data_IF_143864202416
#
_entry.id   IF_143864202416
#
_cell.length_a   1.000
_cell.length_b   1.000
_cell.length_c   1.000
_cell.angle_alpha   90.00
_cell.angle_beta   90.00
_cell.angle_gamma   90.00
#
_symmetry.space_group_name_H-M   'P 1'
#
loop_
_entity.id
_entity.type
_entity.pdbx_description
1 polymer ?
#
# COMPACT_ATOMS: atom_id res chain seq x y z
N UNK A 1 -26.29 -18.65 41.65
CA UNK A 1 -26.48 -17.57 40.92
C UNK A 1 -25.72 -17.56 39.74
N UNK A 2 -26.69 -17.35 38.20
CA UNK A 2 -25.30 -17.41 36.86
C UNK A 2 -24.46 -16.69 37.06
N UNK A 3 -23.76 -17.17 36.54
CA UNK A 3 -22.30 -16.23 36.33
C UNK A 3 -22.51 -15.28 35.10
N UNK A 4 -22.77 -14.05 35.50
CA UNK A 4 -24.15 -13.09 34.46
C UNK A 4 -22.92 -12.76 33.37
N UNK A 5 -21.63 -12.79 33.24
CA UNK A 5 -21.32 -12.46 32.35
C UNK A 5 -21.37 -13.09 30.75
N UNK A 6 -21.83 -14.55 31.01
CA UNK A 6 -21.65 -15.02 30.15
C UNK A 6 -22.94 -16.51 29.90
N UNK A 7 -23.66 -15.81 31.04
CA UNK A 7 -25.06 -17.08 30.50
C UNK A 7 -26.14 -16.05 30.77
N UNK A 8 -27.05 -16.04 30.28
CA UNK A 8 -28.53 -15.68 30.29
C UNK A 8 -29.75 -16.37 31.28
N UNK A 9 -30.52 -15.81 32.59
CA UNK A 9 -31.32 -16.42 33.01
C UNK A 9 -32.19 -16.19 32.63
N UNK A 10 -32.94 -17.52 32.37
CA UNK A 10 -34.80 -17.77 32.43
C UNK A 10 -35.45 -17.35 33.30
N UNK A 11 -36.67 -17.78 33.34
CA UNK A 11 -37.53 -17.56 34.01
C UNK A 11 -38.15 -18.66 35.00
N UNK A 12 -37.71 -19.75 34.48
CA UNK A 12 -37.75 -21.08 35.71
C UNK A 12 -36.02 -21.49 36.09
N UNK A 13 -35.30 -20.16 36.31
CA UNK A 13 -33.81 -20.23 36.78
C UNK A 13 -32.93 -20.63 36.24
N UNK A 14 -33.26 -21.15 34.51
CA UNK A 14 -31.95 -21.93 33.96
C UNK A 14 -31.45 -21.17 33.66
N UNK A 15 -29.94 -21.43 33.45
CA UNK A 15 -29.12 -20.60 32.93
C UNK A 15 -28.63 -21.22 31.60
N UNK A 16 -28.59 -20.52 30.46
CA UNK A 16 -28.31 -20.93 29.23
C UNK A 16 -27.41 -20.04 28.91
N UNK A 17 -26.07 -20.48 28.00
CA UNK A 17 -24.82 -19.58 27.40
C UNK A 17 -25.69 -18.49 26.74
N UNK A 18 -25.15 -17.28 26.78
CA UNK A 18 -25.66 -15.90 25.87
C UNK A 18 -25.34 -16.78 24.25
N UNK A 19 -25.10 -17.32 23.99
CA UNK A 19 -24.83 -17.81 22.52
C UNK A 19 -26.21 -18.79 22.20
N UNK A 20 -26.99 -18.94 22.66
CA UNK A 20 -27.93 -19.40 23.01
C UNK A 20 -29.37 -18.30 23.05
N UNK A 21 -28.92 -17.35 23.30
CA UNK A 21 -30.38 -16.32 23.30
C UNK A 21 -30.39 -15.96 21.54
N UNK A 22 -31.76 -15.78 20.79
CA UNK A 22 -31.69 -15.73 19.61
C UNK A 22 -31.15 -16.42 18.72
N UNK A 23 -30.70 -17.94 18.83
CA UNK A 23 -29.99 -18.69 17.52
C UNK A 23 -31.18 -19.51 16.99
N UNK A 24 -32.40 -19.30 17.17
CA UNK A 24 -33.47 -20.14 16.36
C UNK A 24 -34.00 -21.23 17.17
N UNK A 25 -33.31 -21.55 18.62
CA UNK A 25 -33.63 -22.62 18.95
C UNK A 25 -34.23 -22.35 20.24
N UNK A 26 -35.30 -22.81 21.03
CA UNK A 26 -36.20 -22.71 21.92
C UNK A 26 -35.00 -23.59 23.35
N UNK A 27 -34.29 -22.91 24.21
CA UNK A 27 -33.32 -23.08 25.12
C UNK A 27 -33.89 -23.08 26.49
N UNK A 28 -34.93 -21.92 26.85
CA UNK A 28 -35.09 -21.65 27.88
C UNK A 28 -36.56 -22.38 28.02
N UNK A 29 -37.41 -22.85 28.92
CA UNK A 29 -38.40 -23.24 29.16
C UNK A 29 -39.60 -22.32 28.94
N UNK A 30 -39.51 -21.36 29.18
CA UNK A 30 -40.55 -20.61 27.95
C UNK A 30 -40.56 -19.79 27.12
N UNK A 31 -39.28 -20.35 25.96
CA UNK A 31 -38.81 -19.68 25.17
C UNK A 31 -38.48 -18.00 24.74
N UNK A 32 -38.60 -17.86 26.03
CA UNK A 32 -37.77 -16.42 26.39
C UNK A 32 -36.52 -15.62 25.82
N UNK A 33 -35.97 -17.09 25.41
CA UNK A 33 -34.38 -16.82 25.05
C UNK A 33 -34.60 -16.24 23.39
N UNK A 34 -35.70 -16.66 22.42
CA UNK A 34 -35.91 -16.35 21.61
C UNK A 34 -36.90 -15.19 21.41
N UNK A 35 -37.20 -14.80 22.45
CA UNK A 35 -38.00 -13.41 22.37
C UNK A 35 -37.51 -12.25 22.46
N UNK A 36 -38.21 -11.04 21.24
CA UNK A 36 -37.60 -9.94 20.98
C UNK A 36 -36.30 -9.52 20.61
N UNK A 37 -35.72 -10.94 19.93
CA UNK A 37 -34.45 -10.88 19.21
C UNK A 37 -34.03 -9.63 18.22
N UNK A 38 -35.13 -8.85 17.86
CA UNK A 38 -34.86 -7.32 16.78
C UNK A 38 -34.35 -6.24 18.01
N UNK A 39 -34.21 -6.40 18.87
CA UNK A 39 -33.30 -5.52 19.80
C UNK A 39 -31.68 -6.52 19.29
N UNK A 40 -31.40 -7.57 19.98
CA UNK A 40 -30.28 -8.21 19.95
C UNK A 40 -29.54 -7.77 18.94
N UNK A 41 -30.46 -8.02 17.55
CA UNK A 41 -30.10 -7.72 16.31
C UNK A 41 -29.17 -6.22 16.27
N UNK A 42 -30.02 -5.25 16.62
CA UNK A 42 -29.58 -3.52 16.46
C UNK A 42 -28.21 -3.41 17.24
N UNK A 43 -28.23 -4.25 18.00
CA UNK A 43 -27.19 -4.35 19.11
C UNK A 43 -25.61 -4.76 18.15
N UNK A 44 -26.00 -6.00 18.07
CA UNK A 44 -25.11 -6.28 17.64
C UNK A 44 -24.54 -6.31 16.22
N UNK A 45 -25.41 -5.27 15.06
CA UNK A 45 -24.75 -4.70 14.34
C UNK A 45 -24.47 -3.35 14.35
N UNK A 46 -24.75 -2.64 15.10
CA UNK A 46 -24.03 -1.76 15.86
C UNK A 46 -22.79 -1.69 16.05
N UNK A 47 -22.39 -3.44 16.81
CA UNK A 47 -20.82 -3.29 16.76
C UNK A 47 -20.17 -3.58 15.63
N UNK A 48 -20.67 -4.45 14.65
CA UNK A 48 -20.45 -4.87 13.57
C UNK A 48 -19.48 -3.19 12.84
N UNK A 49 -20.38 -3.06 12.41
CA UNK A 49 -20.25 -1.36 11.80
C UNK A 49 -19.48 -0.73 12.90
N UNK A 50 -19.25 -0.73 13.82
CA UNK A 50 -18.08 -0.05 14.68
C UNK A 50 -16.49 -0.49 14.60
N UNK A 51 -16.60 -1.86 14.46
CA UNK A 51 -15.17 -2.75 14.30
C UNK A 51 -14.83 -1.43 13.16
N UNK A 52 -15.51 -1.46 11.63
CA UNK A 52 -15.44 -1.39 10.74
C UNK A 52 -15.29 0.20 10.50
N UNK A 53 -15.18 0.81 11.54
CA UNK A 53 -15.52 2.73 10.76
C UNK A 53 -14.37 3.02 11.19
N UNK A 54 -13.75 2.82 12.33
CA UNK A 54 -12.78 3.29 13.01
C UNK A 54 -11.10 2.92 12.37
N UNK A 55 -11.10 2.05 11.48
CA UNK A 55 -9.79 2.43 10.47
C UNK A 55 -9.97 2.38 9.18
N UNK A 56 -11.22 2.94 8.43
CA UNK A 56 -11.23 3.64 7.38
C UNK A 56 -10.57 4.89 6.79
N UNK A 57 -9.85 5.35 7.91
CA UNK A 57 -9.22 7.30 7.22
C UNK A 57 -8.05 6.63 7.49
N UNK A 58 -7.48 5.63 8.62
CA UNK A 58 -5.68 5.19 8.26
C UNK A 58 -5.51 4.46 6.83
N UNK A 59 -6.12 3.44 6.72
CA UNK A 59 -6.12 2.41 5.54
C UNK A 59 -5.77 3.64 4.09
N UNK A 60 -7.17 4.82 3.76
CA UNK A 60 -6.68 5.41 2.75
C UNK A 60 -5.68 6.73 2.37
N UNK A 61 -5.00 6.95 3.80
CA UNK A 61 -4.17 7.50 4.61
C UNK A 61 -2.44 7.02 3.82
N UNK A 62 -2.23 5.39 4.52
CA UNK A 62 -1.64 4.66 3.68
C UNK A 62 -1.35 4.60 2.21
N UNK A 63 -2.40 3.94 1.25
CA UNK A 63 -2.67 4.02 0.13
C UNK A 63 -2.21 5.56 -0.51
N UNK A 64 -2.74 6.44 -0.13
CA UNK A 64 -2.87 7.39 -0.98
C UNK A 64 -1.25 7.78 -0.90
N UNK A 65 -0.25 7.91 0.18
CA UNK A 65 1.29 7.89 0.16
C UNK A 65 1.94 6.73 -0.48
N UNK A 66 1.96 5.77 -1.01
CA UNK A 66 2.40 4.80 -1.87
C UNK A 66 1.85 4.94 -2.86
N UNK A 67 1.22 5.37 -3.67
CA UNK A 67 1.43 5.56 -5.34
C UNK A 67 1.59 7.36 -5.38
N UNK A 68 1.50 8.28 -4.31
CA UNK A 68 2.64 9.10 -4.49
C UNK A 68 3.74 9.30 -4.53
N UNK A 69 4.47 8.53 -3.23
CA UNK A 69 6.11 7.91 -2.94
C UNK A 69 6.21 7.05 -4.85
N UNK A 70 5.68 5.95 -4.95
CA UNK A 70 5.88 5.52 -6.36
C UNK A 70 6.01 6.08 -7.54
N UNK A 71 4.34 7.39 -8.06
CA UNK A 71 4.61 8.05 -8.89
C UNK A 71 6.34 9.19 -9.05
N UNK A 72 6.59 9.48 -7.91
CA UNK A 72 7.49 10.60 -7.47
C UNK A 72 9.13 9.81 -7.72
N UNK A 73 8.85 8.83 -7.23
CA UNK A 73 10.01 8.05 -7.78
C UNK A 73 10.12 7.44 -9.32
N UNK A 74 9.24 7.37 -9.98
CA UNK A 74 9.71 6.90 -11.14
C UNK A 74 9.95 8.05 -12.21
N UNK A 75 9.14 9.41 -11.62
CA UNK A 75 9.54 10.21 -12.35
C UNK A 75 11.36 11.02 -12.12
N UNK A 76 11.64 10.54 -10.55
CA UNK A 76 12.92 11.04 -10.31
C UNK A 76 13.93 9.90 -10.75
N UNK A 77 13.88 8.64 -11.12
CA UNK A 77 14.20 6.90 -11.77
C UNK A 77 14.13 8.19 -13.43
N UNK A 78 13.25 8.25 -14.20
CA UNK A 78 12.91 8.77 -15.34
C UNK A 78 13.77 9.71 -15.60
N UNK A 79 14.28 11.03 -14.60
CA UNK A 79 14.77 11.95 -15.09
C UNK A 79 16.25 11.67 -14.92
N UNK A 80 16.57 11.27 -14.09
CA UNK A 80 17.94 10.22 -13.91
C UNK A 80 18.59 9.47 -14.81
N UNK A 81 17.59 8.63 -15.49
CA UNK A 81 17.50 8.14 -17.01
C UNK A 81 18.01 8.69 -18.00
N UNK A 82 17.31 9.60 -17.89
CA UNK A 82 17.01 10.73 -19.30
C UNK A 82 18.82 11.64 -19.28
N UNK A 83 18.97 11.98 -18.02
CA UNK A 83 19.99 12.82 -17.49
C UNK A 83 21.74 12.00 -18.25
N UNK A 84 21.44 10.41 -17.55
CA UNK A 84 22.54 9.73 -17.72
C UNK A 84 22.54 9.53 -19.19
N UNK A 85 21.50 9.31 -19.71
CA UNK A 85 21.43 8.94 -21.84
C UNK A 85 21.93 9.99 -22.07
N UNK A 86 21.43 11.02 -21.89
CA UNK A 86 21.63 12.92 -22.41
C UNK A 86 23.38 12.65 -22.24
N UNK A 87 23.98 12.13 -20.95
CA UNK A 87 24.78 12.56 -20.89
C UNK A 87 26.17 11.63 -21.82
N UNK A 88 25.62 10.10 -22.05
CA UNK A 88 26.48 9.13 -22.65
C UNK A 88 26.36 9.75 -24.58
N UNK A 89 25.01 9.97 -24.55
CA UNK A 89 24.49 10.78 -25.93
C UNK A 89 25.98 11.75 -26.32
N UNK A 90 26.19 12.94 -25.70
CA UNK A 90 26.88 13.91 -25.44
C UNK A 90 28.06 13.57 -25.80
N UNK A 91 28.67 12.75 -25.28
CA UNK A 91 30.40 12.10 -25.23
C UNK A 91 29.97 11.15 -26.30
N UNK A 92 29.29 10.03 -26.74
CA UNK A 92 29.20 9.16 -27.63
C UNK A 92 29.46 10.10 -29.07
N UNK A 93 28.71 11.48 -29.27
CA UNK A 93 28.39 12.84 -30.18
C UNK A 93 29.99 13.18 -30.55
N UNK A 94 30.29 14.02 -29.61
CA UNK A 94 31.73 14.45 -29.34
C UNK A 94 33.04 13.08 -29.96
N UNK A 95 32.88 12.07 -28.95
CA UNK A 95 33.47 10.92 -30.19
C UNK A 95 33.62 10.81 -31.43
N UNK A 96 32.45 10.74 -31.76
CA UNK A 96 32.38 10.70 -33.11
C UNK A 96 32.55 11.97 -33.96
N UNK A 97 32.55 13.23 -33.72
CA UNK A 97 32.90 14.52 -34.38
C UNK A 97 34.33 13.99 -34.24
N UNK A 98 35.34 13.97 -33.15
CA UNK A 98 36.55 13.95 -32.88
C UNK A 98 36.84 13.25 -33.83
N UNK A 99 36.11 11.90 -34.11
CA UNK A 99 36.94 10.79 -34.82
C UNK A 99 37.05 11.48 -36.22
N UNK A 100 35.48 12.00 -36.48
CA UNK A 100 35.35 12.69 -38.21
C UNK A 100 36.60 13.92 -38.04
N UNK A 101 36.85 14.61 -37.50
CA UNK A 101 37.75 15.66 -36.94
C UNK A 101 38.73 15.08 -37.91
N UNK A 102 39.57 14.41 -37.16
CA UNK A 102 41.24 13.41 -36.96
C UNK A 102 40.82 12.60 -38.28
N UNK A 103 39.93 11.87 -38.98
CA UNK A 103 40.06 11.55 -40.73
C UNK A 103 39.67 12.51 -41.65
N UNK A 104 39.61 13.80 -41.52
CA UNK A 104 39.82 14.74 -42.01
C UNK A 104 41.08 16.00 -41.90
N UNK A 105 41.45 15.86 -40.74
CA UNK A 105 43.21 16.30 -40.24
C UNK A 105 44.05 16.23 -41.32
N UNK A 106 44.40 16.74 -42.53
CA UNK A 106 45.47 17.04 -43.51
C UNK A 106 46.86 16.88 -42.85
N UNK A 107 47.56 16.01 -43.25
CA UNK A 107 49.19 15.75 -42.74
C UNK A 107 49.84 17.22 -42.89
N UNK A 108 49.54 18.36 -41.95
CA UNK A 108 50.83 18.92 -42.18
C UNK A 108 52.01 18.78 -41.01
N UNK A 109 52.58 17.96 -42.09
CA UNK A 109 53.63 18.03 -42.31
C UNK A 109 54.90 19.08 -42.02
N UNK A 110 55.35 20.13 -41.76
CA UNK A 110 56.17 20.67 -41.93
C UNK A 110 57.61 20.36 -41.15
N UNK A 111 58.53 19.83 -41.95
CA UNK A 111 60.25 19.52 -41.87
C UNK A 111 60.44 20.36 -41.14
N UNK A 112 61.40 19.98 -39.86
CA UNK A 112 62.69 20.62 -39.46
C UNK A 112 63.19 19.46 -38.89
N UNK A 113 63.83 19.46 -40.26
CA UNK A 113 65.00 18.33 -40.10
C UNK A 113 66.73 19.11 -39.73
N UNK A 114 67.40 18.17 -38.69
CA UNK A 114 68.59 18.10 -38.33
C UNK A 114 69.88 19.18 -39.13
N UNK A 115 70.16 19.97 -38.19
CA UNK A 115 71.68 20.46 -38.46
C UNK A 115 72.45 21.38 -37.08
N UNK A 116 73.55 20.91 -36.60
CA UNK A 116 74.84 21.08 -36.39
C UNK A 116 75.16 22.72 -35.99
N UNK A 117 76.03 22.91 -34.78
CA UNK A 117 77.27 23.23 -34.76
C UNK A 117 76.78 24.83 -34.10
#
# INVERSE_FOLDING_TARGET
PCISNRTFLCSDETCINKRFVCDGKRSCLFSEDEENCHQFLSATTKKITAWTHQKKTEFVHLVIITILGFVLSLIIISAITVSCKRSIYKTQNIYKINKIMNKYEPTAKFEESDSFS
#
